data_IF_638289944455
#
_entry.id   IF_638289944455
#
_cell.length_a   1.000
_cell.length_b   1.000
_cell.length_c   1.000
_cell.angle_alpha   90.00
_cell.angle_beta   90.00
_cell.angle_gamma   90.00
#
_symmetry.space_group_name_H-M   'P 1'
#
loop_
_entity.id
_entity.type
_entity.pdbx_description
1 polymer ?
#
# COMPACT_ATOMS: atom_id res chain seq x y z
N UNK A 1 -11.47 -19.31 4.21
CA UNK A 1 -10.28 -18.43 2.95
C UNK A 1 -9.19 -19.21 2.23
N UNK A 2 -9.02 -19.68 1.22
CA UNK A 2 -8.05 -20.29 0.63
C UNK A 2 -6.08 -19.74 1.48
N UNK A 3 -5.42 -20.99 1.01
CA UNK A 3 -4.64 -20.20 1.68
C UNK A 3 -3.55 -19.55 0.51
N UNK A 4 -3.97 -19.70 -0.35
CA UNK A 4 -3.36 -18.31 -1.66
C UNK A 4 -3.92 -16.98 -1.41
N UNK A 5 -5.05 -16.76 -1.13
CA UNK A 5 -5.87 -15.42 -0.53
C UNK A 5 -4.57 -15.10 0.88
N UNK A 6 -4.57 -16.00 1.69
CA UNK A 6 -3.46 -15.52 2.44
C UNK A 6 -2.02 -15.03 2.49
N UNK A 7 -1.81 -15.74 1.42
CA UNK A 7 -0.03 -15.97 0.99
C UNK A 7 0.03 -13.91 0.03
N UNK A 8 -0.87 -13.90 -0.93
CA UNK A 8 -1.24 -12.83 -1.69
C UNK A 8 -1.18 -11.59 -0.78
N UNK A 9 -2.12 -11.35 0.45
CA UNK A 9 -2.04 -10.85 0.92
C UNK A 9 -0.59 -10.42 1.96
N UNK A 10 0.00 -11.37 2.53
CA UNK A 10 0.33 -11.11 3.38
C UNK A 10 1.93 -10.87 2.40
N UNK A 11 2.17 -10.99 1.19
CA UNK A 11 3.45 -10.54 0.14
C UNK A 11 2.46 -8.80 -0.13
N UNK A 12 1.97 -9.03 -0.04
CA UNK A 12 1.28 -6.94 -0.12
C UNK A 12 1.70 -6.23 0.52
N UNK A 13 1.20 -6.78 2.07
CA UNK A 13 2.20 -5.99 3.57
C UNK A 13 3.60 -6.13 3.38
N UNK A 14 4.20 -7.00 3.07
CA UNK A 14 5.88 -7.22 2.90
C UNK A 14 6.23 -6.33 1.95
N UNK A 15 5.85 -6.22 1.05
CA UNK A 15 6.05 -5.70 -0.53
C UNK A 15 5.84 -3.41 0.11
N UNK A 16 4.80 -3.07 0.58
CA UNK A 16 4.42 -2.16 1.34
C UNK A 16 6.00 -1.76 2.35
N UNK A 17 5.90 -2.85 3.85
CA UNK A 17 6.92 -2.60 4.70
C UNK A 17 8.39 -2.62 3.65
N UNK A 18 8.53 -3.30 3.09
CA UNK A 18 9.90 -3.09 1.89
C UNK A 18 9.67 -1.75 1.45
N UNK A 19 9.22 -1.02 0.52
CA UNK A 19 8.79 -0.19 0.04
C UNK A 19 9.04 1.04 1.37
N UNK A 20 8.35 1.32 2.07
CA UNK A 20 8.56 2.07 3.60
C UNK A 20 9.91 1.93 4.37
N UNK A 21 10.15 1.16 4.33
CA UNK A 21 11.51 0.54 4.66
C UNK A 21 13.14 1.12 3.97
N UNK A 22 12.75 0.69 2.95
CA UNK A 22 14.01 0.97 1.66
C UNK A 22 13.65 2.64 1.29
N UNK A 23 12.60 2.46 0.88
CA UNK A 23 12.27 3.88 0.54
C UNK A 23 12.82 5.28 1.06
N UNK A 24 12.75 5.51 2.48
CA UNK A 24 13.42 6.28 3.08
C UNK A 24 14.83 6.09 3.06
N UNK A 25 15.31 5.17 3.49
CA UNK A 25 16.91 4.59 3.34
C UNK A 25 17.47 5.36 1.88
N UNK A 26 17.08 5.06 0.69
CA UNK A 26 17.67 5.48 -0.42
C UNK A 26 17.62 6.97 -0.63
N UNK A 27 15.88 7.17 -0.02
CA UNK A 27 15.90 8.89 -0.34
C UNK A 27 16.59 9.48 0.24
N UNK A 28 16.92 9.38 1.55
CA UNK A 28 18.45 9.93 2.54
C UNK A 28 19.27 9.59 1.58
N UNK A 29 19.95 8.71 1.54
CA UNK A 29 21.27 8.31 0.89
C UNK A 29 21.63 8.86 -0.36
N UNK A 30 20.38 9.09 -1.34
CA UNK A 30 20.13 9.85 -2.49
C UNK A 30 20.27 11.74 -2.53
N UNK A 31 19.43 11.98 -1.39
CA UNK A 31 19.16 13.01 -1.10
C UNK A 31 17.70 14.00 -1.90
N UNK A 32 16.81 12.67 -2.48
CA UNK A 32 15.94 13.00 -2.81
C UNK A 32 14.36 12.99 -1.59
N UNK A 33 13.21 12.94 -2.57
CA UNK A 33 12.33 12.84 -1.84
C UNK A 33 11.51 11.80 -1.57
N UNK A 34 11.48 11.16 -0.66
CA UNK A 34 10.91 9.80 0.02
C UNK A 34 9.13 10.16 -0.26
N UNK A 35 8.63 10.79 -0.75
CA UNK A 35 7.45 10.67 -1.63
C UNK A 35 6.89 10.29 -2.71
N UNK A 36 8.35 10.01 -3.53
CA UNK A 36 7.93 9.70 -5.00
C UNK A 36 8.01 8.13 -4.89
N UNK A 37 8.23 7.87 -3.93
CA UNK A 37 8.36 6.25 -3.98
C UNK A 37 6.93 5.67 -3.91
N UNK A 38 5.78 6.84 -3.54
CA UNK A 38 4.23 6.24 -3.67
C UNK A 38 3.78 5.50 -4.58
N UNK A 39 4.35 5.51 -5.65
CA UNK A 39 3.93 4.85 -6.89
C UNK A 39 4.47 3.37 -6.91
N UNK A 40 5.44 3.03 -6.13
CA UNK A 40 5.34 1.67 -6.02
C UNK A 40 4.54 1.47 -5.15
N UNK A 41 3.98 1.63 -3.84
CA UNK A 41 2.61 1.67 -2.90
C UNK A 41 1.35 1.55 -3.92
N UNK A 42 0.86 2.40 -5.31
CA UNK A 42 0.15 2.01 -6.04
C UNK A 42 0.01 0.97 -6.85
N UNK A 43 1.20 0.75 -7.01
CA UNK A 43 1.51 -0.79 -7.95
C UNK A 43 1.16 -2.00 -7.36
N UNK A 44 1.65 -1.66 -5.82
CA UNK A 44 1.25 -2.43 -4.88
C UNK A 44 -0.12 -3.32 -4.73
N UNK A 45 -0.80 -1.71 -4.84
CA UNK A 45 -2.25 -1.94 -4.09
C UNK A 45 -2.65 -2.52 -6.02
N UNK A 46 -2.74 -2.12 -6.66
CA UNK A 46 -3.08 -3.01 -8.03
C UNK A 46 -3.06 -3.93 -8.34
N UNK A 47 -1.54 -4.74 -8.14
CA UNK A 47 -1.26 -6.08 -8.30
C UNK A 47 -1.98 -6.96 -6.82
N UNK A 48 -1.94 -6.56 -6.05
CA UNK A 48 -2.61 -7.04 -5.04
C UNK A 48 -4.44 -7.45 -5.34
N UNK A 49 -5.16 -6.04 -5.76
CA UNK A 49 -6.56 -6.54 -6.80
C UNK A 49 -6.34 -7.26 -7.82
N UNK A 50 -5.00 -7.73 -8.47
CA UNK A 50 -5.05 -8.48 -9.80
C UNK A 50 -5.08 -9.54 -9.32
N UNK A 51 -3.91 -10.41 -8.67
CA UNK A 51 -4.02 -11.59 -8.34
C UNK A 51 -4.80 -11.87 -6.99
N UNK A 52 -5.20 -11.10 -5.67
CA UNK A 52 -6.19 -11.98 -5.06
C UNK A 52 -7.51 -12.22 -6.23
N UNK A 53 -7.66 -11.49 -6.90
CA UNK A 53 -9.07 -11.73 -8.18
C UNK A 53 -8.93 -13.37 -8.74
N UNK A 54 -7.70 -13.51 -8.69
CA UNK A 54 -7.56 -15.21 -9.30
C UNK A 54 -8.50 -16.25 -7.94
N UNK A 55 -9.02 -16.14 -6.88
CA UNK A 55 -8.93 -17.07 -5.94
C UNK A 55 -9.83 -16.20 -4.62
N UNK A 56 -10.38 -14.84 -5.14
CA UNK A 56 -11.50 -14.48 -3.79
C UNK A 56 -12.41 -13.42 -4.95
N UNK A 57 -13.77 -13.21 -4.25
CA UNK A 57 -14.89 -12.61 -4.47
C UNK A 57 -14.46 -11.07 -4.80
N UNK A 58 -15.21 -10.59 -5.31
CA UNK A 58 -14.95 -9.31 -5.80
C UNK A 58 -14.84 -8.51 -4.42
N UNK A 59 -15.73 -8.54 -3.22
CA UNK A 59 -15.99 -8.22 -2.10
C UNK A 59 -14.20 -8.29 -1.12
N UNK A 60 -14.24 -9.17 -1.30
CA UNK A 60 -12.96 -9.94 -0.61
C UNK A 60 -11.76 -9.15 -1.06
N UNK A 61 -11.23 -9.32 -2.30
CA UNK A 61 -10.57 -8.38 -2.83
C UNK A 61 -10.40 -6.89 -2.45
N UNK A 62 -11.83 -6.33 -3.11
CA UNK A 62 -11.51 -4.84 -2.61
C UNK A 62 -11.17 -4.93 -1.07
N UNK A 63 -11.96 -5.69 -0.21
CA UNK A 63 -11.92 -5.40 1.48
C UNK A 63 -9.96 -5.54 1.50
N UNK A 64 -9.72 -6.68 1.41
CA UNK A 64 -8.44 -6.52 1.85
C UNK A 64 -7.64 -5.55 0.75
N UNK A 65 -7.90 -5.86 -0.12
CA UNK A 65 -6.78 -4.43 -1.36
C UNK A 65 -7.13 -2.66 -0.01
N UNK A 66 -8.28 -2.37 0.16
CA UNK A 66 -8.28 -1.38 1.40
C UNK A 66 -7.37 -1.72 2.70
N UNK A 67 -7.16 -2.86 3.30
CA UNK A 67 -6.50 -3.18 4.02
C UNK A 67 -4.96 -3.43 4.06
N UNK A 68 -4.01 -3.91 2.73
CA UNK A 68 -3.51 -3.35 2.48
C UNK A 68 -3.08 -1.85 2.95
N UNK A 69 -3.80 -1.03 1.88
CA UNK A 69 -3.67 0.76 1.89
C UNK A 69 -3.57 0.85 3.22
N UNK A 70 -4.66 0.34 3.75
CA UNK A 70 -4.85 1.02 5.61
C UNK A 70 -3.50 0.44 6.55
N UNK A 71 -2.72 -0.70 6.01
CA UNK A 71 -1.49 -0.65 6.96
C UNK A 71 -0.41 -0.21 6.07
N UNK A 72 -0.41 0.47 4.94
CA UNK A 72 0.16 1.14 4.31
C UNK A 72 0.44 2.82 5.22
N UNK A 73 -0.99 2.73 5.21
CA UNK A 73 -1.15 4.30 5.76
C UNK A 73 -1.01 4.40 7.11
N UNK A 74 -0.75 3.94 8.05
CA UNK A 74 -0.17 3.60 9.58
C UNK A 74 0.67 3.00 9.84
N UNK A 75 0.55 1.47 9.62
CA UNK A 75 2.25 1.02 9.75
C UNK A 75 3.60 1.40 8.68
N UNK A 76 3.12 1.39 7.53
CA UNK A 76 4.03 1.78 6.84
C UNK A 76 4.65 3.22 7.01
N UNK A 77 3.66 4.54 7.13
CA UNK A 77 4.33 5.48 8.07
C UNK A 77 5.34 5.80 9.00
N UNK A 78 4.47 4.65 9.88
CA UNK A 78 5.33 4.59 10.96
C UNK A 78 6.85 3.65 11.20
N UNK A 79 6.88 2.69 10.08
CA UNK A 79 8.28 2.70 9.46
C UNK A 79 9.10 3.80 8.60
N UNK A 80 8.74 4.37 7.95
CA UNK A 80 8.92 4.92 7.31
C UNK A 80 9.47 6.72 8.62
N UNK A 81 8.91 6.57 9.25
CA UNK A 81 9.14 7.88 10.03
C UNK A 81 10.38 7.10 10.94
N UNK A 82 10.46 6.03 11.28
CA UNK A 82 11.57 5.35 11.88
C UNK A 82 13.33 5.30 11.10
N UNK A 83 12.96 5.26 9.95
CA UNK A 83 14.03 5.34 8.76
C UNK A 83 14.40 6.89 8.25
N UNK A 84 13.30 7.89 8.82
CA UNK A 84 14.04 9.58 8.45
C UNK A 84 13.43 9.41 6.84
N UNK A 85 12.14 8.81 6.72
CA UNK A 85 11.76 9.16 5.62
C UNK A 85 10.80 10.50 4.95
N UNK A 86 10.69 11.13 5.92
CA UNK A 86 9.96 12.69 6.36
C UNK A 86 11.01 13.70 6.88
N UNK A 87 10.73 14.73 6.17
CA UNK A 87 11.06 16.35 6.52
C UNK A 87 10.49 16.68 8.31
N UNK A 88 10.79 17.52 9.11
CA UNK A 88 9.88 18.50 10.10
C UNK A 88 8.73 18.55 9.82
N UNK A 89 8.74 19.72 8.81
CA UNK A 89 7.32 20.10 7.93
C UNK A 89 6.39 18.65 8.07
N UNK A 90 6.84 17.76 7.32
CA UNK A 90 5.89 16.69 7.07
C UNK A 90 5.49 16.04 8.16
N UNK A 91 6.47 15.85 9.57
CA UNK A 91 6.32 15.07 10.39
C UNK A 91 5.14 15.65 11.58
N UNK A 92 5.23 17.12 11.18
CA UNK A 92 4.18 17.54 11.81
C UNK A 92 3.09 17.32 11.70
N UNK A 93 2.75 17.36 10.22
CA UNK A 93 1.40 17.12 9.56
C UNK A 93 1.08 15.60 9.37
N UNK A 94 1.95 14.50 9.45
CA UNK A 94 1.74 13.43 9.91
C UNK A 94 1.33 12.72 11.15
N UNK A 95 2.07 13.38 12.32
CA UNK A 95 1.18 13.20 13.99
C UNK A 95 -0.48 13.95 14.04
N UNK A 96 -0.22 15.11 13.37
CA UNK A 96 -1.75 15.77 13.45
C UNK A 96 -2.96 14.93 12.56
N UNK A 97 -2.36 14.46 11.36
CA UNK A 97 -3.57 13.72 10.64
C UNK A 97 -3.43 12.28 10.65
N UNK A 98 -2.72 11.52 11.61
CA UNK A 98 -2.28 10.14 11.30
C UNK A 98 -3.25 9.11 11.19
N UNK A 99 -4.69 9.56 11.64
CA UNK A 99 -5.97 8.67 11.89
C UNK A 99 -6.32 8.74 10.66
N UNK A 100 -6.14 10.05 9.70
CA UNK A 100 -6.60 10.39 8.14
C UNK A 100 -6.06 9.98 7.31
N UNK A 101 -4.44 9.70 7.57
CA UNK A 101 -3.80 9.08 6.83
C UNK A 101 -4.14 7.24 6.67
N UNK A 102 -4.63 7.03 7.31
CA UNK A 102 -4.86 5.28 6.98
C UNK A 102 -6.24 5.07 6.04
N UNK A 103 -7.41 6.29 6.36
CA UNK A 103 -8.47 6.07 5.77
C UNK A 103 -8.37 6.31 4.25
N UNK A 104 -7.64 7.94 3.82
CA UNK A 104 -7.35 8.29 2.78
C UNK A 104 -5.75 6.95 2.00
N UNK A 105 -5.33 6.36 2.56
CA UNK A 105 -4.65 5.03 1.92
C UNK A 105 -5.72 3.94 1.64
N UNK A 106 -6.29 3.71 2.57
CA UNK A 106 -7.48 2.57 2.51
C UNK A 106 -8.44 2.70 1.13
N UNK A 107 -8.98 4.28 0.89
CA UNK A 107 -9.46 4.65 -0.14
C UNK A 107 -8.63 4.19 -1.36
N UNK A 108 -7.77 4.97 -1.15
CA UNK A 108 -6.57 4.78 -2.55
C UNK A 108 -6.64 3.22 -2.77
N UNK A 109 -6.28 2.56 -2.04
CA UNK A 109 -6.13 1.04 -2.54
C UNK A 109 -7.07 0.13 -2.88
N UNK A 110 -8.39 0.85 -2.21
CA UNK A 110 -9.83 0.51 -2.95
C UNK A 110 -9.97 0.92 -4.20
N UNK A 111 -9.27 1.77 -4.62
CA UNK A 111 -9.68 2.44 -6.33
C UNK A 111 -8.56 1.43 -7.24
N UNK A 112 -7.07 1.69 -6.91
CA UNK A 112 -6.06 0.76 -7.11
C UNK A 112 -6.46 -0.69 -7.41
N UNK A 113 -6.58 -0.92 -6.51
CA UNK A 113 -6.98 -2.53 -5.83
C UNK A 113 -7.62 -2.98 -7.28
N UNK A 114 -8.97 -2.02 -7.26
CA UNK A 114 -10.16 -2.33 -7.95
C UNK A 114 -9.92 -2.24 -9.13
N UNK A 115 -9.03 -0.99 -9.66
CA UNK A 115 -8.83 -0.96 -11.03
C UNK A 115 -7.85 -2.62 -11.64
N UNK A 116 -7.02 -3.00 -10.63
CA UNK A 116 -6.09 -4.27 -10.89
C UNK A 116 -7.52 -5.39 -10.49
N UNK A 117 -8.40 -6.02 -10.06
CA UNK A 117 -9.21 -6.27 -10.16
C UNK A 117 -10.12 -6.22 -11.90
N UNK A 118 -10.26 -5.14 -11.86
CA UNK A 118 -11.18 -4.62 -13.47
C UNK A 118 -10.38 -5.73 -14.42
N UNK A 119 -8.92 -5.28 -14.60
CA UNK A 119 -8.04 -5.60 -15.49
C UNK A 119 -8.30 -7.00 -15.42
N UNK A 120 -8.15 -7.72 -14.55
CA UNK A 120 -8.26 -9.62 -14.73
C UNK A 120 -9.54 -10.13 -15.04
N UNK A 121 -10.54 -9.15 -14.98
CA UNK A 121 -12.12 -9.43 -15.58
C UNK A 121 -12.13 -9.37 -16.86
N UNK A 122 -11.40 -8.08 -17.12
CA UNK A 122 -10.90 -7.99 -18.62
C UNK A 122 -10.06 -9.25 -19.68
N UNK A 123 -9.27 -9.73 -18.63
CA UNK A 123 -8.35 -10.93 -19.40
C UNK A 123 -9.22 -12.17 -18.98
N UNK A 124 -10.34 -12.71 -18.38
CA UNK A 124 -11.28 -13.25 -18.35
C UNK A 124 -12.54 -13.61 -19.07
N UNK A 125 -13.01 -12.70 -18.62
CA UNK A 125 -13.96 -12.58 -20.12
C UNK A 125 -14.22 -12.23 -21.37
#
# INVERSE_FOLDING_TARGET
MSIQIVIIFVLALLSVSIIDTLGPIIANKFKFNYAYFIIFSFATYFLSGFFLSMFATANTVLFLSGMVGFYDGTVGVEIAKRFNGYQEADLKFIETKKNILGIVSFCLALIFGGLGRFLYTLMIG
#
